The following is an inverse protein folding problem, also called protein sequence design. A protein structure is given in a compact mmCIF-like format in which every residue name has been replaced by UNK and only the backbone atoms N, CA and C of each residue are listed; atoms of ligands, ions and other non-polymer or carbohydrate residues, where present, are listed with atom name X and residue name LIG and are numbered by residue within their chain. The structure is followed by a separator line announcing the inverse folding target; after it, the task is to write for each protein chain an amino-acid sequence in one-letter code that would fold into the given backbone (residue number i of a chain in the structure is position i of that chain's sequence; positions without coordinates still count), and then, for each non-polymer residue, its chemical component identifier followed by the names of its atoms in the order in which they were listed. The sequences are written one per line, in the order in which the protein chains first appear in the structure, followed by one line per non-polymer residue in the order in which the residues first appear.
data_IF_080282530606
#
_entry.id   IF_080282530606
#
_cell.length_a   1.000
_cell.length_b   1.000
_cell.length_c   1.000
_cell.angle_alpha   90.00
_cell.angle_beta   90.00
_cell.angle_gamma   90.00
#
_symmetry.space_group_name_H-M   'P 1'
#
loop_
_entity.id
_entity.type
_entity.pdbx_description
1 polymer ?
#
# COMPACT_ATOMS: atom_id res chain seq x y z
N UNK A 1 63.25 -18.98 34.45
CA UNK A 1 64.13 -18.03 33.75
C UNK A 1 62.69 -17.73 32.78
N UNK A 2 62.23 -16.20 33.01
CA UNK A 2 61.16 -15.75 32.77
C UNK A 2 61.28 -14.89 31.07
N UNK A 3 60.67 -15.24 30.67
CA UNK A 3 60.75 -14.40 29.08
C UNK A 3 59.26 -14.19 28.59
N UNK A 4 58.70 -13.29 28.62
CA UNK A 4 57.30 -12.92 27.87
C UNK A 4 57.76 -12.33 26.57
N UNK A 5 57.07 -12.17 25.65
CA UNK A 5 57.33 -11.59 24.23
C UNK A 5 55.73 -11.08 23.97
N UNK A 6 55.21 -10.12 23.65
CA UNK A 6 53.91 -9.60 23.43
C UNK A 6 53.64 -9.20 21.71
N UNK A 7 52.43 -9.56 22.10
CA UNK A 7 51.71 -8.49 21.11
C UNK A 7 51.74 -8.02 19.79
N UNK A 8 50.98 -8.16 18.87
CA UNK A 8 50.55 -7.66 17.52
C UNK A 8 51.74 -8.17 16.26
N UNK A 9 51.31 -8.40 15.11
CA UNK A 9 50.70 -8.14 14.09
C UNK A 9 50.26 -8.69 12.77
N UNK A 10 49.28 -8.02 11.72
CA UNK A 10 49.08 -8.47 10.39
C UNK A 10 47.77 -9.85 10.82
N UNK A 11 46.59 -9.66 10.26
CA UNK A 11 45.96 -9.23 9.26
C UNK A 11 46.28 -10.60 7.91
N UNK A 12 44.73 -10.72 7.15
CA UNK A 12 44.63 -11.43 5.96
C UNK A 12 44.50 -12.42 5.64
N UNK A 13 43.33 -12.53 4.99
CA UNK A 13 43.28 -14.04 4.37
C UNK A 13 42.99 -15.67 4.96
N UNK A 14 41.80 -15.60 5.12
CA UNK A 14 41.21 -16.86 4.08
C UNK A 14 39.76 -16.78 4.25
N UNK A 15 39.12 -16.64 2.74
CA UNK A 15 38.85 -17.55 1.92
C UNK A 15 37.83 -18.33 2.42
N UNK A 16 36.29 -17.54 2.35
CA UNK A 16 35.38 -18.28 0.82
C UNK A 16 34.21 -19.20 1.26
N UNK A 17 33.25 -19.15 0.95
CA UNK A 17 31.72 -19.84 1.09
C UNK A 17 31.32 -19.64 2.20
N UNK A 18 30.23 -19.51 2.18
CA UNK A 18 29.24 -19.70 2.91
C UNK A 18 28.06 -18.85 2.49
N UNK A 19 27.59 -17.26 2.06
CA UNK A 19 26.18 -16.58 2.12
C UNK A 19 26.12 -16.45 0.64
N UNK A 20 26.17 -16.32 -0.02
CA UNK A 20 25.72 -16.58 -1.34
C UNK A 20 24.30 -17.21 -2.19
N UNK A 21 23.77 -17.42 -0.70
CA UNK A 21 22.45 -18.72 -1.29
C UNK A 21 21.08 -17.94 -1.55
N UNK A 22 20.75 -16.34 -0.88
CA UNK A 22 19.43 -16.01 -0.56
C UNK A 22 18.86 -15.28 -1.85
N UNK A 23 19.75 -14.83 -3.13
CA UNK A 23 19.13 -13.74 -3.69
C UNK A 23 18.83 -14.74 -4.97
N UNK A 24 17.73 -15.75 -4.92
CA UNK A 24 16.92 -16.13 -6.66
C UNK A 24 15.38 -15.61 -6.22
N UNK A 25 15.59 -14.14 -6.23
CA UNK A 25 14.30 -13.84 -6.55
C UNK A 25 13.44 -14.18 -7.69
N UNK A 26 12.76 -15.33 -7.31
CA UNK A 26 11.34 -15.53 -8.89
C UNK A 26 11.28 -14.50 -9.05
N UNK A 27 11.69 -13.78 -10.86
CA UNK A 27 11.35 -12.97 -11.52
C UNK A 27 10.00 -13.16 -11.97
N UNK A 28 8.63 -12.84 -11.49
CA UNK A 28 7.65 -13.24 -12.07
C UNK A 28 7.08 -12.31 -13.07
N UNK A 29 7.12 -13.45 -14.52
CA UNK A 29 6.89 -12.48 -15.88
C UNK A 29 5.61 -12.33 -16.11
N UNK A 30 5.25 -11.17 -15.63
CA UNK A 30 4.09 -10.61 -15.57
C UNK A 30 3.42 -10.95 -17.14
N UNK A 31 2.45 -11.46 -17.78
CA UNK A 31 1.83 -12.05 -18.57
C UNK A 31 0.81 -10.46 -19.34
N UNK A 32 1.71 -10.61 -20.38
CA UNK A 32 0.81 -9.69 -21.09
C UNK A 32 -0.61 -9.58 -21.31
N UNK A 33 -0.94 -8.31 -20.09
CA UNK A 33 -2.59 -8.23 -20.63
C UNK A 33 -2.79 -8.54 -22.03
N UNK A 34 -3.82 -9.35 -22.43
CA UNK A 34 -4.29 -9.38 -23.64
C UNK A 34 -5.35 -8.30 -23.19
N UNK A 35 -4.94 -7.09 -24.54
CA UNK A 35 -5.54 -6.11 -24.64
C UNK A 35 -6.74 -6.35 -25.62
N UNK A 36 -8.04 -6.28 -24.27
CA UNK A 36 -8.94 -6.23 -24.71
C UNK A 36 -9.47 -4.98 -25.09
N UNK A 37 -9.94 -5.11 -26.22
CA UNK A 37 -10.00 -3.76 -27.15
C UNK A 37 -10.07 -2.99 -26.69
N UNK A 38 -9.21 -1.70 -26.95
CA UNK A 38 -9.20 -0.61 -25.72
C UNK A 38 -10.12 0.53 -26.11
N UNK A 39 -11.20 0.38 -25.26
CA UNK A 39 -12.36 0.94 -25.10
C UNK A 39 -11.76 2.36 -24.36
N UNK A 40 -11.90 3.46 -25.26
CA UNK A 40 -11.49 4.94 -24.94
C UNK A 40 -11.99 5.23 -23.24
N UNK A 41 -10.69 5.82 -22.69
CA UNK A 41 -10.97 5.54 -21.38
C UNK A 41 -12.16 6.73 -21.03
N UNK A 42 -12.84 6.54 -19.77
CA UNK A 42 -14.11 7.43 -20.07
C UNK A 42 -13.47 8.64 -18.93
N UNK A 43 -14.02 10.37 -19.19
CA UNK A 43 -13.92 11.64 -18.61
C UNK A 43 -13.99 11.32 -17.75
N UNK A 44 -13.78 11.43 -16.17
CA UNK A 44 -14.14 11.47 -15.30
C UNK A 44 -13.98 12.83 -15.26
N UNK A 45 -15.35 13.62 -14.63
CA UNK A 45 -15.93 14.64 -13.94
C UNK A 45 -14.48 15.33 -12.46
N UNK A 46 -13.53 16.02 -12.78
CA UNK A 46 -13.47 16.66 -11.53
C UNK A 46 -14.37 17.24 -10.73
N UNK A 47 -15.12 17.71 -10.88
CA UNK A 47 -16.25 18.27 -9.85
C UNK A 47 -16.86 17.08 -9.22
N UNK A 48 -17.37 16.67 -9.62
CA UNK A 48 -17.91 15.57 -9.12
C UNK A 48 -17.22 14.93 -8.21
N UNK A 49 -15.85 14.30 -8.60
CA UNK A 49 -14.58 13.74 -7.25
C UNK A 49 -14.76 14.66 -6.03
N UNK A 50 -14.36 16.09 -6.71
CA UNK A 50 -14.35 17.16 -5.71
C UNK A 50 -15.82 17.42 -4.50
N UNK A 51 -16.82 16.88 -5.22
CA UNK A 51 -17.88 16.83 -4.80
C UNK A 51 -17.88 15.41 -3.55
N UNK A 52 -17.75 14.59 -3.75
CA UNK A 52 -17.62 13.34 -2.80
C UNK A 52 -16.26 13.68 -1.94
N UNK A 53 -15.60 14.51 -2.21
CA UNK A 53 -14.33 14.98 -0.91
C UNK A 53 -14.73 15.91 0.02
N UNK A 54 -15.99 16.88 -0.29
CA UNK A 54 -16.37 17.97 0.32
C UNK A 54 -17.76 17.41 0.89
N UNK A 55 -18.19 16.06 0.25
CA UNK A 55 -18.79 15.45 1.35
C UNK A 55 -18.41 14.31 2.64
N UNK A 56 -17.28 13.79 2.37
CA UNK A 56 -16.93 13.02 3.24
C UNK A 56 -15.67 13.89 4.22
N UNK A 57 -15.58 15.69 3.78
CA UNK A 57 -15.07 16.40 4.77
C UNK A 57 -16.36 16.81 5.71
N UNK A 58 -17.42 16.71 5.12
CA UNK A 58 -18.67 17.19 6.04
C UNK A 58 -18.75 16.27 7.35
N UNK A 59 -19.24 14.71 6.25
CA UNK A 59 -18.98 14.04 7.47
C UNK A 59 -17.98 13.71 8.48
N UNK A 60 -17.06 14.16 8.33
CA UNK A 60 -15.95 14.05 9.55
C UNK A 60 -16.16 15.04 10.13
N UNK A 61 -16.46 16.50 9.74
CA UNK A 61 -16.62 17.87 10.35
C UNK A 61 -18.39 17.14 11.72
N UNK A 62 -18.89 16.89 11.12
CA UNK A 62 -19.78 16.66 11.58
C UNK A 62 -19.88 15.07 12.82
N UNK A 63 -18.99 14.44 12.88
CA UNK A 63 -18.35 13.07 13.38
C UNK A 63 -17.18 13.37 14.85
N UNK A 64 -16.95 14.64 15.13
CA UNK A 64 -15.78 14.87 15.57
C UNK A 64 -14.58 15.14 14.92
N UNK A 65 -14.25 15.49 13.74
CA UNK A 65 -13.48 16.29 12.74
C UNK A 65 -12.80 14.63 12.31
N UNK A 66 -13.14 13.69 12.51
CA UNK A 66 -12.21 12.47 11.70
C UNK A 66 -13.17 11.50 11.55
N UNK A 67 -12.53 10.45 10.46
CA UNK A 67 -13.37 9.53 10.21
C UNK A 67 -12.33 8.15 10.07
N UNK A 68 -11.76 7.86 11.37
CA UNK A 68 -10.61 6.87 11.69
C UNK A 68 -11.43 5.93 12.44
N UNK A 69 -11.32 4.31 12.03
CA UNK A 69 -11.76 3.41 12.49
C UNK A 69 -12.01 3.35 14.26
N UNK A 70 -13.58 2.43 14.11
CA UNK A 70 -14.14 2.53 15.19
C UNK A 70 -14.81 3.72 15.64
N UNK A 71 -14.60 4.61 15.37
CA UNK A 71 -15.67 6.09 15.55
C UNK A 71 -17.11 5.97 14.57
N UNK A 72 -17.95 6.98 14.79
CA UNK A 72 -18.86 7.26 13.94
C UNK A 72 -18.96 7.95 12.96
N UNK A 73 -17.91 8.86 12.49
CA UNK A 73 -17.34 8.90 11.49
C UNK A 73 -16.39 8.08 10.04
N UNK A 74 -16.16 6.87 10.63
CA UNK A 74 -15.66 5.90 9.75
C UNK A 74 -17.22 5.02 9.44
N UNK A 75 -17.95 4.88 10.20
CA UNK A 75 -19.38 3.80 9.70
C UNK A 75 -20.37 4.90 8.21
N UNK A 76 -20.37 6.60 8.78
CA UNK A 76 -20.96 7.39 8.41
C UNK A 76 -20.67 7.59 7.02
N UNK A 77 -19.34 7.41 7.03
CA UNK A 77 -18.40 7.29 5.37
C UNK A 77 -18.67 5.96 4.61
N UNK A 78 -19.09 4.66 4.90
CA UNK A 78 -19.39 3.84 4.67
C UNK A 78 -20.46 4.33 4.48
N UNK A 79 -21.50 4.13 5.05
CA UNK A 79 -23.35 4.63 4.30
C UNK A 79 -23.25 5.44 3.41
N UNK A 80 -22.30 6.11 3.55
CA UNK A 80 -22.22 7.66 1.58
C UNK A 80 -21.82 6.41 0.94
N UNK A 81 -20.58 5.80 0.95
CA UNK A 81 -20.11 5.34 -0.32
C UNK A 81 -21.22 3.83 -0.62
N UNK A 82 -21.71 3.43 0.60
CA UNK A 82 -22.58 2.50 0.01
C UNK A 82 -24.07 2.55 -0.55
N UNK A 83 -24.55 3.78 -0.01
CA UNK A 83 -26.04 5.17 -0.86
C UNK A 83 -25.60 5.09 -2.52
N UNK A 84 -24.12 5.79 -2.54
CA UNK A 84 -24.23 5.89 -4.08
C UNK A 84 -24.18 4.62 -5.39
N UNK A 85 -23.16 3.77 -4.27
CA UNK A 85 -23.05 2.43 -5.32
C UNK A 85 -24.79 1.27 -5.64
N UNK A 86 -25.08 1.84 -4.70
CA UNK A 86 -26.89 1.29 -4.37
C UNK A 86 -27.49 1.80 -5.40
N UNK A 87 -27.48 3.08 -4.93
CA UNK A 87 -27.94 4.11 -5.98
C UNK A 87 -27.45 4.23 -7.72
N UNK A 88 -26.45 3.40 -7.53
CA UNK A 88 -25.61 3.13 -9.24
C UNK A 88 -25.96 1.70 -9.19
N UNK A 89 -26.70 0.76 -8.63
CA UNK A 89 -27.26 -0.42 -9.23
C UNK A 89 -26.46 -1.60 -8.57
N UNK A 90 -25.27 -0.91 -7.95
CA UNK A 90 -24.21 -2.12 -6.90
C UNK A 90 -24.70 -3.06 -6.16
N UNK A 91 -24.38 -4.46 -6.15
CA UNK A 91 -24.76 -5.12 -4.63
C UNK A 91 -22.91 -4.55 -4.47
N UNK A 92 -23.38 -4.23 -2.62
CA UNK A 92 -22.75 -3.87 -1.83
C UNK A 92 -22.93 -4.69 -1.11
N UNK A 93 -21.42 -4.90 -0.48
CA UNK A 93 -21.59 -5.91 1.13
C UNK A 93 -19.98 -5.07 2.11
N UNK A 94 -20.42 -5.24 3.26
CA UNK A 94 -19.73 -4.73 4.31
C UNK A 94 -18.86 -5.57 4.72
#
# INVERSE_FOLDING_TARGET
MNISVPRRVTAVAALAALALGGLTGTSATARPAEAAGAVAAPDISLTAVKQHLTDLQSIATANGGNRAHGRTGYKASIDFVKAKLDAAGYTTSL
#
